data_IF_634803036358
#
_entry.id   IF_634803036358
#
_cell.length_a   1.000
_cell.length_b   1.000
_cell.length_c   1.000
_cell.angle_alpha   90.00
_cell.angle_beta   90.00
_cell.angle_gamma   90.00
#
_symmetry.space_group_name_H-M   'P 1'
#
loop_
_entity.id
_entity.type
_entity.pdbx_description
1 polymer ?
#
# COMPACT_ATOMS: atom_id res chain seq x y z
N UNK A 1 -13.08 62.98 -34.27
CA UNK A 1 -11.68 62.38 -33.60
C UNK A 1 -12.55 61.72 -32.21
N UNK A 2 -13.06 62.08 -31.37
CA UNK A 2 -13.75 61.99 -29.97
C UNK A 2 -14.53 60.66 -30.18
N UNK A 3 -15.10 60.11 -31.18
CA UNK A 3 -15.92 58.95 -31.32
C UNK A 3 -14.72 57.55 -31.18
N UNK A 4 -13.97 57.76 -32.22
CA UNK A 4 -12.87 57.12 -32.18
C UNK A 4 -11.83 56.56 -30.64
N UNK A 5 -11.70 57.97 -30.06
CA UNK A 5 -11.07 57.63 -28.53
C UNK A 5 -11.68 56.74 -28.14
N UNK A 6 -13.31 57.35 -27.84
CA UNK A 6 -14.55 56.73 -26.79
C UNK A 6 -14.29 55.07 -27.55
N UNK A 7 -14.18 54.65 -28.57
CA UNK A 7 -14.18 53.15 -28.88
C UNK A 7 -13.20 52.55 -28.43
N UNK A 8 -11.74 53.38 -28.76
CA UNK A 8 -10.39 52.78 -28.18
C UNK A 8 -10.23 52.70 -26.36
N UNK A 9 -11.57 53.25 -25.89
CA UNK A 9 -11.15 53.55 -24.20
C UNK A 9 -11.82 51.85 -23.79
N UNK A 10 -13.08 51.95 -25.01
CA UNK A 10 -13.66 50.14 -24.49
C UNK A 10 -12.96 49.84 -24.64
N UNK A 11 -12.42 49.73 -25.83
CA UNK A 11 -11.35 48.43 -26.18
C UNK A 11 -10.44 47.99 -25.15
N UNK A 12 -9.35 48.60 -24.68
CA UNK A 12 -8.54 48.58 -23.37
C UNK A 12 -9.41 48.32 -22.46
N UNK A 13 -10.41 48.96 -21.98
CA UNK A 13 -11.23 48.33 -20.74
C UNK A 13 -11.34 46.91 -21.20
N UNK A 14 -11.66 46.25 -22.25
CA UNK A 14 -12.59 45.31 -22.24
C UNK A 14 -11.06 43.94 -22.46
N UNK A 15 -9.86 44.45 -22.88
CA UNK A 15 -8.75 43.83 -22.71
C UNK A 15 -7.67 43.78 -21.47
N UNK A 16 -7.95 44.54 -20.39
CA UNK A 16 -8.07 44.50 -19.01
C UNK A 16 -8.66 43.36 -18.50
N UNK A 17 -9.92 43.82 -18.44
CA UNK A 17 -11.19 42.83 -17.97
C UNK A 17 -10.77 41.38 -18.52
N UNK A 18 -10.37 41.32 -19.89
CA UNK A 18 -10.24 39.99 -20.51
C UNK A 18 -8.43 39.44 -19.70
N UNK A 19 -7.76 39.96 -19.50
CA UNK A 19 -6.49 39.39 -19.10
C UNK A 19 -6.79 39.46 -17.48
N UNK A 20 -7.17 40.03 -17.06
CA UNK A 20 -7.87 39.79 -14.97
C UNK A 20 -8.70 38.51 -15.01
N UNK A 21 -9.45 38.09 -15.66
CA UNK A 21 -10.15 36.72 -15.82
C UNK A 21 -9.59 35.78 -16.25
N UNK A 22 -8.60 35.63 -17.55
CA UNK A 22 -7.59 34.76 -18.01
C UNK A 22 -6.67 34.62 -16.38
N UNK A 23 -6.05 35.50 -16.12
CA UNK A 23 -5.01 35.39 -14.75
C UNK A 23 -5.71 34.82 -13.72
N UNK A 24 -7.15 34.88 -13.06
CA UNK A 24 -7.84 34.29 -12.06
C UNK A 24 -8.14 32.18 -12.34
N UNK A 25 -8.99 32.76 -13.75
CA UNK A 25 -8.85 31.15 -14.26
C UNK A 25 -7.67 30.23 -14.33
N UNK A 26 -6.21 30.95 -14.91
CA UNK A 26 -5.13 29.94 -14.76
C UNK A 26 -4.74 29.76 -13.15
N UNK A 27 -5.02 30.64 -12.36
CA UNK A 27 -4.13 30.56 -10.96
C UNK A 27 -5.30 29.59 -10.15
N UNK A 28 -6.68 29.48 -10.99
CA UNK A 28 -7.48 28.08 -10.18
C UNK A 28 -7.16 27.40 -10.57
N UNK A 29 -7.05 26.88 -12.17
CA UNK A 29 -6.55 25.62 -12.90
C UNK A 29 -5.20 25.48 -12.20
N UNK A 30 -3.67 25.91 -12.25
CA UNK A 30 -2.73 25.78 -11.69
C UNK A 30 -2.55 25.29 -10.28
N UNK A 31 -3.64 25.66 -9.09
CA UNK A 31 -4.18 25.16 -8.08
C UNK A 31 -4.36 23.62 -7.63
N UNK A 32 -5.55 23.23 -8.71
CA UNK A 32 -6.40 22.14 -9.28
C UNK A 32 -5.20 21.40 -9.57
N UNK A 33 -4.53 21.81 -10.46
CA UNK A 33 -3.14 20.92 -11.05
C UNK A 33 -2.21 20.27 -10.04
N UNK A 34 -1.78 21.38 -9.22
CA UNK A 34 -1.00 20.98 -7.97
C UNK A 34 -1.59 19.77 -6.70
N UNK A 35 -2.49 20.56 -6.33
CA UNK A 35 -3.52 19.37 -5.68
C UNK A 35 -3.91 18.10 -6.45
N UNK A 36 -4.13 17.76 -7.50
CA UNK A 36 -4.07 16.45 -8.54
C UNK A 36 -2.89 16.11 -8.11
N UNK A 37 -1.70 16.62 -8.42
CA UNK A 37 -0.15 16.05 -8.62
C UNK A 37 0.07 15.46 -7.33
N UNK A 38 -0.29 16.17 -6.35
CA UNK A 38 0.42 15.78 -4.71
C UNK A 38 -0.39 14.60 -4.66
N UNK A 39 -1.67 14.79 -4.78
CA UNK A 39 -2.74 13.53 -4.49
C UNK A 39 -2.33 12.40 -4.81
N UNK A 40 -1.73 12.42 -6.26
CA UNK A 40 -0.90 11.18 -7.47
C UNK A 40 0.06 11.01 -6.83
N UNK A 41 1.42 11.71 -6.09
CA UNK A 41 2.74 11.43 -5.48
C UNK A 41 2.58 10.58 -4.04
N UNK A 42 1.38 11.08 -3.19
CA UNK A 42 1.38 10.57 -2.06
C UNK A 42 0.42 9.16 -2.19
N UNK A 43 -0.36 8.94 -3.13
CA UNK A 43 -1.02 7.81 -3.63
C UNK A 43 0.76 6.91 -3.99
N UNK A 44 1.47 6.97 -4.82
CA UNK A 44 2.16 6.63 -5.08
C UNK A 44 3.54 6.32 -3.54
N UNK A 45 3.59 6.90 -3.37
CA UNK A 45 4.02 7.52 -2.18
C UNK A 45 3.91 5.87 -1.09
N UNK A 46 2.34 5.69 -0.71
CA UNK A 46 1.68 4.89 0.51
C UNK A 46 2.33 3.64 -1.08
N UNK A 47 1.72 3.48 -2.24
CA UNK A 47 1.91 2.10 -2.85
C UNK A 47 3.62 1.70 -2.67
N UNK A 48 4.65 2.64 -3.00
CA UNK A 48 5.96 2.46 -2.27
C UNK A 48 5.94 1.74 -0.83
N UNK A 49 5.41 2.31 -0.01
CA UNK A 49 5.62 1.99 1.63
C UNK A 49 4.73 1.08 1.59
N UNK A 50 3.38 0.24 1.17
CA UNK A 50 3.05 -1.14 0.99
C UNK A 50 3.77 -2.10 0.77
N UNK A 51 4.47 -1.79 -0.52
CA UNK A 51 5.45 -2.64 -1.42
C UNK A 51 6.43 -2.98 -0.96
N UNK A 52 7.18 -1.82 0.04
CA UNK A 52 8.38 -2.34 0.92
C UNK A 52 7.80 -3.31 2.25
N UNK A 53 6.64 -2.71 2.76
CA UNK A 53 6.22 -3.60 3.84
C UNK A 53 5.79 -4.78 3.45
N UNK A 54 5.39 -5.17 2.57
CA UNK A 54 5.05 -6.24 2.01
C UNK A 54 6.50 -7.22 1.57
N UNK A 55 7.15 -6.76 1.21
CA UNK A 55 8.73 -7.39 0.72
C UNK A 55 9.10 -7.90 1.78
N UNK A 56 9.31 -7.17 2.75
CA UNK A 56 9.75 -7.22 4.96
C UNK A 56 9.07 -8.40 4.92
N UNK A 57 8.08 -8.40 4.60
CA UNK A 57 6.39 -9.70 5.52
C UNK A 57 7.18 -11.03 4.66
N UNK A 58 7.28 -10.64 3.30
CA UNK A 58 7.56 -11.90 2.40
C UNK A 58 8.78 -12.31 2.42
N UNK A 59 9.63 -12.21 2.93
CA UNK A 59 11.33 -12.51 3.57
C UNK A 59 11.32 -13.43 4.61
N UNK A 60 10.24 -12.58 5.46
CA UNK A 60 10.47 -13.34 7.12
C UNK A 60 9.35 -14.79 6.80
N UNK A 61 7.68 -14.45 5.98
CA UNK A 61 7.55 -15.98 5.51
C UNK A 61 8.17 -17.00 4.87
N UNK A 62 9.07 -16.28 3.73
CA UNK A 62 10.06 -17.01 2.93
C UNK A 62 10.91 -18.13 4.47
N UNK A 63 11.83 -17.04 5.00
CA UNK A 63 12.52 -17.49 6.20
C UNK A 63 11.70 -19.04 7.27
N UNK A 64 10.82 -18.23 7.47
CA UNK A 64 9.99 -19.14 8.09
C UNK A 64 9.85 -20.19 7.43
N UNK A 65 9.13 -20.45 6.15
CA UNK A 65 8.99 -21.70 5.09
C UNK A 65 10.24 -22.48 5.12
N UNK A 66 11.41 -21.78 5.05
CA UNK A 66 12.67 -22.51 4.51
C UNK A 66 12.67 -23.49 5.87
N UNK A 67 12.37 -22.85 7.39
CA UNK A 67 13.01 -23.15 8.41
C UNK A 67 12.15 -24.53 8.72
N UNK A 68 10.87 -24.69 8.02
CA UNK A 68 9.82 -25.94 8.58
C UNK A 68 9.98 -26.55 7.39
N UNK A 69 10.76 -26.54 6.45
CA UNK A 69 10.96 -27.46 5.54
C UNK A 69 12.28 -27.95 5.25
N UNK A 70 13.37 -27.42 6.47
CA UNK A 70 14.57 -27.94 6.43
C UNK A 70 14.53 -29.04 7.72
N UNK A 71 15.01 -30.48 7.08
CA UNK A 71 14.68 -31.60 7.87
C UNK A 71 15.88 -31.94 8.71
N UNK A 72 16.55 -30.99 8.75
CA UNK A 72 18.02 -30.78 9.76
C UNK A 72 18.06 -30.67 11.07
N UNK A 73 17.03 -29.48 11.15
CA UNK A 73 16.11 -29.33 12.52
C UNK A 73 14.85 -30.48 12.74
N UNK A 74 15.05 -30.26 14.23
CA UNK A 74 14.26 -31.50 15.67
C UNK A 74 12.76 -31.05 14.69
N UNK A 75 11.83 -31.87 14.80
CA UNK A 75 10.38 -31.57 14.78
C UNK A 75 9.86 -30.82 15.41
N UNK A 76 10.41 -30.22 16.99
CA UNK A 76 9.92 -29.52 17.82
C UNK A 76 10.25 -28.33 17.44
N UNK A 77 11.55 -27.92 17.05
CA UNK A 77 11.83 -26.52 16.45
C UNK A 77 10.85 -26.44 15.13
N UNK A 78 11.15 -27.24 14.25
CA UNK A 78 9.99 -26.75 13.01
C UNK A 78 8.36 -26.88 13.33
N UNK A 79 7.90 -27.55 14.52
CA UNK A 79 6.64 -27.07 14.83
C UNK A 79 6.68 -25.56 14.98
N UNK A 80 7.31 -25.02 16.38
CA UNK A 80 7.46 -23.79 16.47
C UNK A 80 7.28 -22.30 15.40
N UNK A 81 7.91 -22.98 14.48
CA UNK A 81 8.05 -22.03 13.23
C UNK A 81 6.07 -21.87 12.07
N UNK A 82 5.75 -23.25 12.53
CA UNK A 82 3.94 -23.41 12.06
C UNK A 82 3.53 -22.61 12.98
N UNK A 83 3.72 -21.97 14.18
CA UNK A 83 2.67 -20.87 14.60
C UNK A 83 3.55 -19.41 14.25
N UNK A 84 4.94 -19.25 14.55
CA UNK A 84 5.25 -18.39 13.75
C UNK A 84 4.46 -17.79 11.99
N UNK A 85 4.55 -18.93 11.41
CA UNK A 85 3.80 -18.64 10.08
C UNK A 85 1.92 -17.80 10.80
N UNK A 86 1.61 -19.09 11.17
CA UNK A 86 0.04 -18.26 11.52
C UNK A 86 0.10 -16.88 12.42
N UNK A 87 0.93 -16.25 13.04
CA UNK A 87 0.79 -15.16 13.42
C UNK A 87 1.44 -14.16 12.54
N UNK A 88 2.46 -14.93 11.84
CA UNK A 88 2.42 -13.31 10.67
C UNK A 88 1.71 -13.54 9.65
N UNK A 89 0.89 -15.00 9.71
CA UNK A 89 -0.42 -13.88 8.28
C UNK A 89 -1.86 -13.87 9.40
N UNK A 90 -1.68 -13.58 10.36
CA UNK A 90 -2.76 -13.39 11.55
C UNK A 90 -4.00 -14.11 11.50
N UNK A 91 -3.75 -15.46 11.21
CA UNK A 91 -4.53 -16.51 11.50
C UNK A 91 -4.22 -17.84 12.11
N UNK A 92 -4.60 -17.80 13.48
CA UNK A 92 -4.02 -18.35 14.34
C UNK A 92 -4.09 -20.19 14.04
N UNK A 93 -4.85 -20.60 12.90
CA UNK A 93 -5.15 -22.64 13.15
C UNK A 93 -4.99 -22.47 11.65
N UNK A 94 -4.31 -21.82 10.70
CA UNK A 94 -4.00 -22.03 9.04
C UNK A 94 -3.10 -23.45 8.80
N UNK A 95 -2.06 -23.81 9.87
CA UNK A 95 -0.97 -24.71 9.52
C UNK A 95 -1.21 -25.07 10.78
N UNK A 96 -2.13 -25.13 11.66
CA UNK A 96 -2.03 -26.07 12.67
C UNK A 96 -3.49 -26.11 13.58
N UNK A 97 -3.51 -27.40 13.43
CA UNK A 97 -5.01 -27.92 13.99
C UNK A 97 -5.05 -27.86 15.69
N UNK A 98 -5.86 -27.15 15.66
CA UNK A 98 -6.47 -26.42 17.58
C UNK A 98 -5.25 -26.08 18.62
N UNK A 99 -3.54 -25.66 17.67
CA UNK A 99 -2.69 -25.20 18.59
C UNK A 99 -2.07 -26.23 18.40
N UNK A 100 -2.18 -27.68 18.51
CA UNK A 100 -1.16 -28.19 18.85
C UNK A 100 0.01 -28.48 18.28
N UNK A 101 1.23 -29.01 19.20
CA UNK A 101 2.81 -28.86 18.76
C UNK A 101 3.16 -29.44 18.11
N UNK A 102 3.15 -30.79 17.90
CA UNK A 102 3.55 -32.20 17.26
C UNK A 102 2.56 -33.17 16.10
N UNK A 103 1.52 -32.41 15.86
CA UNK A 103 1.10 -33.33 14.95
C UNK A 103 0.89 -32.76 13.78
N UNK A 104 1.56 -31.27 12.98
CA UNK A 104 0.77 -30.54 12.34
C UNK A 104 1.83 -30.56 10.80
N UNK A 105 3.10 -31.08 11.22
CA UNK A 105 3.97 -30.75 10.35
C UNK A 105 3.88 -32.15 8.91
N UNK A 106 2.52 -33.25 9.47
CA UNK A 106 2.88 -34.55 8.34
C UNK A 106 1.94 -33.98 7.11
N UNK A 107 1.45 -32.90 7.24
CA UNK A 107 -0.08 -32.01 6.58
C UNK A 107 0.46 -30.75 5.97
N UNK A 108 1.81 -30.48 6.50
CA UNK A 108 2.73 -28.95 5.88
C UNK A 108 2.30 -28.87 4.72
N UNK A 109 3.27 -29.92 4.24
CA UNK A 109 3.88 -29.77 2.35
C UNK A 109 2.60 -29.30 1.40
N UNK A 110 1.57 -30.31 1.42
CA UNK A 110 0.12 -30.56 0.96
C UNK A 110 -0.84 -29.37 1.59
N UNK A 111 -0.80 -28.41 2.87
CA UNK A 111 -1.25 -27.44 3.07
C UNK A 111 -0.44 -26.35 2.17
N UNK A 112 0.50 -26.15 2.39
CA UNK A 112 1.50 -24.82 1.91
C UNK A 112 1.23 -25.13 0.90
N UNK A 113 1.43 -25.97 -0.02
CA UNK A 113 1.30 -25.85 -1.74
C UNK A 113 -0.61 -25.18 -2.19
N UNK A 114 -1.30 -25.38 -1.08
CA UNK A 114 -2.33 -25.56 -1.66
C UNK A 114 -2.93 -23.85 -1.10
N UNK A 115 -2.12 -23.40 -0.36
CA UNK A 115 -2.38 -21.94 0.13
C UNK A 115 -0.93 -21.12 0.22
N UNK A 116 -0.16 -21.16 -0.39
CA UNK A 116 0.72 -20.29 -0.47
C UNK A 116 0.65 -18.90 -1.07
N UNK A 117 0.10 -18.99 -2.36
CA UNK A 117 -0.80 -17.86 -3.07
C UNK A 117 -1.43 -16.94 -2.63
N UNK A 118 -2.69 -18.02 -2.19
CA UNK A 118 -3.68 -16.86 -0.58
C UNK A 118 -3.00 -16.21 0.48
N UNK A 119 -2.28 -17.36 0.77
CA UNK A 119 -0.44 -16.44 1.97
C UNK A 119 0.02 -15.08 1.62
N UNK A 120 0.50 -15.01 0.23
CA UNK A 120 0.87 -14.01 -0.31
C UNK A 120 -0.09 -12.55 -0.24
N UNK A 121 -1.47 -12.86 -0.33
CA UNK A 121 -2.54 -12.02 -0.44
C UNK A 121 -3.04 -11.39 0.80
N UNK A 122 -2.80 -12.60 1.65
CA UNK A 122 -3.37 -12.25 3.27
C UNK A 122 -1.82 -11.05 3.56
N UNK A 123 -0.44 -11.77 3.10
CA UNK A 123 0.78 -10.64 3.40
C UNK A 123 0.49 -9.15 3.12
N UNK A 124 -0.21 -9.53 1.57
CA UNK A 124 -0.20 -7.74 1.04
C UNK A 124 -1.24 -7.48 1.27
N UNK A 125 -2.54 -7.56 2.22
CA UNK A 125 -3.14 -6.91 2.92
C UNK A 125 -2.76 -6.55 4.22
N UNK A 126 -1.92 -7.35 5.11
CA UNK A 126 -1.35 -7.07 6.22
C UNK A 126 -0.73 -5.67 5.87
N UNK A 127 0.25 -5.50 4.60
CA UNK A 127 1.44 -4.51 4.62
C UNK A 127 0.48 -3.22 4.51
N UNK A 128 -0.65 -3.24 3.81
CA UNK A 128 -1.08 -2.22 3.47
C UNK A 128 -1.96 -1.80 4.68
N UNK A 129 -2.44 -2.42 5.72
CA UNK A 129 -3.30 -2.13 7.42
C UNK A 129 -1.68 -1.93 7.68
N UNK A 130 -0.72 -2.19 7.65
CA UNK A 130 0.26 -2.01 8.68
C UNK A 130 0.65 -0.34 8.57
N UNK A 131 0.86 0.06 7.46
CA UNK A 131 1.53 1.54 6.45
C UNK A 131 -0.14 2.35 6.75
N UNK A 132 -0.95 1.96 6.96
CA UNK A 132 -2.04 2.85 6.71
C UNK A 132 -2.19 3.11 8.67
N UNK A 133 -2.13 2.19 9.29
CA UNK A 133 -2.03 2.34 10.44
C UNK A 133 -0.77 3.51 11.11
N UNK A 134 0.01 3.31 11.05
CA UNK A 134 1.78 4.30 10.57
C UNK A 134 0.93 5.49 10.05
N UNK A 135 0.42 5.55 8.95
CA UNK A 135 0.02 6.96 8.51
C UNK A 135 -0.97 7.66 8.98
N UNK A 136 -1.68 6.79 9.87
CA UNK A 136 -3.35 7.47 10.97
C UNK A 136 -2.87 7.56 12.37
N UNK A 137 -1.62 7.00 12.86
CA UNK A 137 -1.47 7.32 14.02
C UNK A 137 -1.98 6.56 14.99
N UNK A 138 -2.75 5.47 14.55
CA UNK A 138 -3.35 4.12 15.99
C UNK A 138 -2.33 3.54 15.79
N UNK A 139 -0.98 3.54 16.89
CA UNK A 139 -0.40 2.77 17.40
C UNK A 139 -1.19 2.05 18.67
#
# INVERSE_FOLDING_TARGET
MEVKVKTLKKYILFIVVFSVISIIAYNVYDKKRTEKMREIEMKEDIEEAIDREYKDLLEEYNSIIETIQDYDYSTDFRSKYLYKLNKLLDSPNRYTKNGWYHIDLGDFEDNFETNKDEDKEILRSIAARNVYKKILGND
#
